data_IF_385691848375
#
_entry.id   IF_385691848375
#
_cell.length_a   1.000
_cell.length_b   1.000
_cell.length_c   1.000
_cell.angle_alpha   90.00
_cell.angle_beta   90.00
_cell.angle_gamma   90.00
#
_symmetry.space_group_name_H-M   'P 1'
#
loop_
_entity.id
_entity.type
_entity.pdbx_description
1 polymer ?
#
# COMPACT_ATOMS: atom_id res chain seq x y z
N UNK A 1 -21.26 -8.43 -19.74
CA UNK A 1 -20.37 -8.30 -18.37
C UNK A 1 -19.59 -8.79 -18.55
N UNK A 2 -19.32 -10.15 -18.25
CA UNK A 2 -18.35 -11.48 -17.94
C UNK A 2 -17.14 -11.25 -18.61
N UNK A 3 -17.18 -11.39 -20.00
CA UNK A 3 -16.19 -11.38 -20.78
C UNK A 3 -16.35 -9.77 -21.31
N UNK A 4 -16.48 -9.01 -21.61
CA UNK A 4 -15.59 -7.27 -20.93
C UNK A 4 -15.01 -7.28 -19.89
N UNK A 5 -15.65 -7.90 -18.27
CA UNK A 5 -14.64 -7.33 -17.50
C UNK A 5 -13.31 -8.35 -16.96
N UNK A 6 -13.37 -9.54 -18.00
CA UNK A 6 -12.52 -10.45 -18.19
C UNK A 6 -11.28 -9.94 -19.17
N UNK A 7 -11.61 -9.27 -20.36
CA UNK A 7 -10.55 -8.01 -20.98
C UNK A 7 -10.12 -6.86 -19.97
N UNK A 8 -10.92 -6.36 -19.42
CA UNK A 8 -10.44 -5.56 -18.46
C UNK A 8 -9.33 -5.88 -17.58
N UNK A 9 -9.64 -6.39 -17.10
CA UNK A 9 -8.90 -6.93 -16.29
C UNK A 9 -7.38 -7.78 -16.67
N UNK A 10 -7.57 -8.43 -17.36
CA UNK A 10 -6.54 -8.64 -18.47
C UNK A 10 -5.90 -7.32 -18.67
N UNK A 11 -6.14 -6.76 -19.61
CA UNK A 11 -5.29 -5.40 -19.89
C UNK A 11 -4.51 -4.70 -18.60
N UNK A 12 -5.57 -4.29 -17.15
CA UNK A 12 -5.05 -4.01 -15.96
C UNK A 12 -4.20 -4.81 -15.25
N UNK A 13 -3.82 -6.41 -15.63
CA UNK A 13 -2.77 -6.64 -15.00
C UNK A 13 -1.28 -7.08 -15.69
N UNK A 14 -1.48 -6.63 -16.95
CA UNK A 14 -0.07 -6.24 -17.92
C UNK A 14 0.04 -4.78 -17.74
N UNK A 15 -0.33 -3.99 -17.25
CA UNK A 15 0.38 -2.44 -16.53
C UNK A 15 0.71 -2.61 -15.41
N UNK A 16 1.48 -2.03 -15.04
CA UNK A 16 2.62 -1.53 -13.62
C UNK A 16 1.67 -0.47 -12.11
N UNK A 17 1.56 -0.61 -11.16
CA UNK A 17 0.97 -0.09 -10.50
C UNK A 17 1.19 1.73 -10.75
N UNK A 18 2.28 1.67 -11.43
CA UNK A 18 2.99 3.54 -11.74
C UNK A 18 2.35 3.83 -12.85
N UNK A 19 2.22 3.30 -14.12
CA UNK A 19 1.41 3.19 -15.14
C UNK A 19 0.03 3.68 -14.82
N UNK A 20 -0.17 2.98 -14.09
CA UNK A 20 -1.84 2.72 -13.57
C UNK A 20 -2.04 4.34 -13.14
N UNK A 21 -1.04 4.55 -12.53
CA UNK A 21 -1.22 6.05 -11.28
C UNK A 21 -0.77 6.59 -12.13
N UNK A 22 0.05 7.13 -13.48
CA UNK A 22 0.25 7.96 -14.54
C UNK A 22 -0.50 8.47 -15.15
N UNK A 23 -1.62 7.41 -15.38
CA UNK A 23 -2.60 7.84 -16.39
C UNK A 23 -4.23 7.92 -15.47
N UNK A 24 -4.04 8.40 -14.63
CA UNK A 24 -5.35 9.10 -13.56
C UNK A 24 -6.37 9.89 -14.54
N UNK A 25 -5.35 10.87 -15.60
CA UNK A 25 -6.40 11.24 -16.54
C UNK A 25 -7.10 10.53 -17.65
N UNK A 26 -7.01 9.16 -17.94
CA UNK A 26 -7.69 8.46 -18.43
C UNK A 26 -8.48 7.70 -17.59
N UNK A 27 -9.64 7.97 -17.47
CA UNK A 27 -10.66 7.45 -16.85
C UNK A 27 -11.13 6.16 -17.15
N UNK A 28 -11.29 5.26 -16.63
CA UNK A 28 -11.71 4.07 -17.21
C UNK A 28 -12.44 2.70 -15.89
N UNK A 29 -13.60 2.05 -16.38
CA UNK A 29 -14.02 1.42 -15.51
C UNK A 29 -14.70 0.77 -16.38
N UNK A 30 -15.18 -0.73 -15.59
CA UNK A 30 -16.56 -1.56 -16.25
C UNK A 30 -17.44 -1.67 -15.34
N UNK A 31 -18.79 -1.82 -15.64
CA UNK A 31 -20.12 -2.03 -14.68
C UNK A 31 -19.81 -4.07 -14.48
N UNK A 32 -20.24 -4.68 -13.38
CA UNK A 32 -19.45 -5.67 -13.49
C UNK A 32 -21.02 -6.33 -13.56
N UNK A 33 -22.05 -5.79 -13.19
CA UNK A 33 -23.63 -6.37 -13.41
C UNK A 33 -23.89 -6.66 -11.96
N UNK A 34 -23.00 -6.64 -11.19
CA UNK A 34 -22.96 -7.07 -9.68
C UNK A 34 -23.77 -5.81 -8.78
N UNK A 35 -24.39 -5.96 -7.81
CA UNK A 35 -25.38 -4.99 -7.17
C UNK A 35 -24.45 -5.14 -5.42
N UNK A 36 -23.93 -4.10 -4.60
CA UNK A 36 -24.27 -4.40 -3.30
C UNK A 36 -25.09 -3.38 -2.48
N UNK A 37 -25.29 -3.96 -1.25
CA UNK A 37 -26.15 -3.00 -0.70
C UNK A 37 -25.41 -2.15 0.43
N UNK A 38 -25.86 -0.65 0.12
CA UNK A 38 -25.05 0.35 1.36
C UNK A 38 -25.97 -0.07 2.64
N UNK A 39 -25.37 -0.71 3.29
CA UNK A 39 -25.64 -0.91 5.07
C UNK A 39 -26.59 -0.03 5.73
N UNK A 40 -26.18 1.23 5.49
CA UNK A 40 -27.29 2.12 6.20
C UNK A 40 -28.09 2.84 5.61
N UNK A 41 -28.66 3.00 4.42
CA UNK A 41 -29.99 3.17 3.30
C UNK A 41 -30.70 2.24 3.17
N UNK A 42 -30.23 1.22 2.64
CA UNK A 42 -31.03 -0.13 2.30
C UNK A 42 -30.65 -0.10 0.60
N UNK A 43 -29.95 1.26 0.18
CA UNK A 43 -30.11 1.31 -0.93
C UNK A 43 -29.08 0.69 -2.33
N UNK A 44 -29.65 -0.07 -3.55
CA UNK A 44 -28.47 -0.78 -4.29
C UNK A 44 -27.15 0.23 -4.99
N UNK A 45 -26.58 -0.47 -4.51
CA UNK A 45 -25.56 0.65 -5.48
C UNK A 45 -24.78 -0.45 -6.39
N UNK A 46 -24.30 -0.53 -7.47
CA UNK A 46 -23.90 -0.73 -8.36
C UNK A 46 -22.11 -1.14 -8.39
N UNK A 47 -21.50 -1.88 -8.53
CA UNK A 47 -20.01 -2.36 -8.57
C UNK A 47 -19.99 -2.35 -9.72
N UNK A 48 -18.14 -1.45 -9.41
CA UNK A 48 -17.44 -1.43 -10.58
C UNK A 48 -16.28 -1.69 -10.34
N UNK A 49 -15.29 -2.43 -11.49
CA UNK A 49 -13.83 -2.11 -11.51
C UNK A 49 -13.40 -1.04 -12.21
N UNK A 50 -12.32 -0.74 -11.64
CA UNK A 50 -11.74 0.73 -12.13
C UNK A 50 -10.12 0.18 -11.61
N UNK A 51 -9.26 0.85 -12.80
CA UNK A 51 -7.98 1.38 -12.66
C UNK A 51 -7.13 1.76 -12.03
N UNK A 52 -8.37 2.69 -11.33
CA UNK A 52 -7.62 3.61 -10.19
C UNK A 52 -7.79 2.87 -9.00
N UNK A 53 -8.47 2.36 -8.25
CA UNK A 53 -8.06 1.55 -7.22
C UNK A 53 -7.22 0.13 -7.62
N UNK A 54 -6.82 0.44 -6.22
CA UNK A 54 -5.05 -0.23 -5.86
C UNK A 54 -5.19 -1.12 -4.91
N UNK A 55 -5.24 -3.14 -5.63
CA UNK A 55 -5.43 -3.76 -4.50
C UNK A 55 -4.73 -3.65 -3.32
N UNK A 56 -3.10 -3.57 -3.46
CA UNK A 56 -2.28 -3.10 -1.99
C UNK A 56 -2.33 -2.12 -1.53
N UNK A 57 -3.86 -1.60 -1.70
CA UNK A 57 -4.09 -0.31 -0.56
C UNK A 57 -5.33 -0.72 0.05
N UNK A 58 -5.47 -0.01 1.02
CA UNK A 58 -7.10 -0.59 1.92
C UNK A 58 -7.27 -2.31 1.54
N UNK A 59 -8.60 -2.57 1.21
CA UNK A 59 -8.64 -3.69 1.13
C UNK A 59 -8.83 -3.94 -0.19
N UNK A 60 -8.61 -3.26 -0.96
CA UNK A 60 -8.50 -3.05 -2.99
C UNK A 60 -9.90 -2.64 -3.09
N UNK A 61 -10.90 -2.79 -2.40
CA UNK A 61 -12.00 -1.93 -2.86
C UNK A 61 -12.25 -0.59 -1.74
N UNK A 62 -13.31 -0.08 -2.45
CA UNK A 62 -13.42 1.87 -2.36
C UNK A 62 -14.72 1.61 -2.46
N UNK A 63 -15.36 2.66 -1.37
CA UNK A 63 -16.97 3.03 -1.62
C UNK A 63 -16.99 4.35 -2.38
N UNK A 64 -17.41 4.17 -3.51
CA UNK A 64 -17.20 6.41 -4.18
C UNK A 64 -18.34 6.89 -3.84
N UNK A 65 -17.77 8.18 -3.61
CA UNK A 65 -18.60 9.08 -3.40
C UNK A 65 -18.49 10.49 -3.64
N UNK A 66 -19.55 10.47 -5.06
CA UNK A 66 -18.78 11.54 -6.34
C UNK A 66 -18.99 13.10 -6.00
N UNK A 67 -19.98 12.98 -5.36
CA UNK A 67 -20.27 14.79 -4.69
C UNK A 67 -19.08 15.42 -3.81
N UNK A 68 -18.20 14.88 -3.11
CA UNK A 68 -17.06 14.83 -2.31
C UNK A 68 -15.73 14.18 -2.29
N UNK A 69 -15.37 13.16 -3.20
CA UNK A 69 -14.03 13.17 -4.35
C UNK A 69 -13.76 13.28 -5.45
N UNK A 70 -12.95 13.65 -6.02
CA UNK A 70 -12.62 14.42 -6.85
C UNK A 70 -12.57 13.16 -8.32
N UNK A 71 -11.51 12.27 -7.75
CA UNK A 71 -11.79 10.91 -8.41
C UNK A 71 -12.80 10.38 -8.72
N UNK A 72 -13.93 10.11 -7.84
CA UNK A 72 -14.89 9.65 -8.06
C UNK A 72 -15.95 10.38 -8.69
N UNK A 73 -15.87 11.44 -8.40
CA UNK A 73 -16.72 12.73 -9.41
C UNK A 73 -16.50 12.61 -11.11
N UNK A 74 -15.07 12.51 -11.20
CA UNK A 74 -14.95 12.21 -12.90
C UNK A 74 -15.33 11.05 -13.36
N UNK A 75 -15.01 10.02 -12.69
CA UNK A 75 -15.61 8.64 -12.50
C UNK A 75 -17.14 8.26 -13.32
N UNK A 76 -17.45 9.09 -12.20
CA UNK A 76 -18.76 9.50 -12.37
C UNK A 76 -19.68 10.28 -13.17
N UNK A 77 -19.25 11.03 -13.70
CA UNK A 77 -19.00 12.01 -15.35
C UNK A 77 -18.86 11.60 -16.07
N UNK A 78 -18.18 10.57 -15.98
CA UNK A 78 -17.52 9.74 -17.20
C UNK A 78 -18.31 8.82 -17.97
N UNK A 79 -19.09 8.13 -16.82
CA UNK A 79 -20.15 6.80 -16.16
C UNK A 79 -21.03 7.02 -16.56
N UNK A 80 -21.63 8.46 -16.32
CA UNK A 80 -23.06 8.63 -16.37
C UNK A 80 -23.69 8.09 -14.66
N UNK A 81 -22.66 8.25 -14.04
CA UNK A 81 -23.20 7.53 -12.53
C UNK A 81 -23.87 8.68 -11.45
N UNK A 82 -24.53 8.75 -10.93
CA UNK A 82 -25.62 9.29 -10.04
C UNK A 82 -24.74 10.06 -9.00
N UNK A 83 -24.81 11.25 -8.92
CA UNK A 83 -24.00 12.18 -8.14
C UNK A 83 -24.67 13.16 -7.15
N UNK A 84 -24.49 12.42 -5.47
CA UNK A 84 -25.64 12.75 -4.65
C UNK A 84 -24.30 13.89 -3.59
N UNK A 85 -24.77 14.83 -3.15
CA UNK A 85 -24.49 15.85 -2.24
C UNK A 85 -25.20 15.75 -0.73
N UNK A 86 -24.08 15.23 -0.30
CA UNK A 86 -24.07 14.87 1.55
C UNK A 86 -23.84 15.78 2.29
N UNK A 87 -23.24 16.55 2.10
CA UNK A 87 -22.29 17.66 2.67
C UNK A 87 -22.56 19.17 1.97
N UNK A 88 -22.70 20.17 3.10
CA UNK A 88 -23.02 21.32 2.64
C UNK A 88 -21.59 21.70 3.33
N UNK A 89 -21.22 23.28 2.92
CA UNK A 89 -20.42 24.71 3.35
C UNK A 89 -21.25 25.09 4.32
N UNK A 90 -21.25 24.84 5.42
CA UNK A 90 -21.88 25.81 6.64
C UNK A 90 -23.32 25.75 6.09
N UNK A 91 -23.97 27.22 6.01
CA UNK A 91 -25.18 27.17 5.97
C UNK A 91 -25.84 27.41 4.40
N UNK A 92 -24.79 27.02 3.37
CA UNK A 92 -24.87 27.40 1.74
C UNK A 92 -26.06 26.62 1.44
N UNK A 93 -27.02 26.31 0.51
CA UNK A 93 -28.34 26.07 0.28
C UNK A 93 -27.61 25.36 -0.74
N UNK A 94 -28.07 23.93 -0.64
CA UNK A 94 -27.91 22.72 -1.51
C UNK A 94 -28.16 22.86 -3.19
N UNK A 95 -27.21 22.23 -3.73
CA UNK A 95 -27.15 22.88 -5.28
C UNK A 95 -27.38 21.46 -5.72
N UNK A 96 -28.10 21.20 -7.03
CA UNK A 96 -28.04 20.32 -8.30
C UNK A 96 -26.30 19.72 -8.71
N UNK A 97 -25.78 18.67 -7.97
CA UNK A 97 -24.83 18.01 -8.11
C UNK A 97 -24.41 17.69 -9.59
N UNK A 98 -25.56 17.85 -10.50
CA UNK A 98 -25.48 17.96 -12.31
C UNK A 98 -24.56 18.46 -12.59
N UNK A 99 -24.81 19.91 -12.20
CA UNK A 99 -24.64 20.86 -12.72
C UNK A 99 -23.00 21.41 -12.63
N UNK A 100 -22.59 20.57 -11.21
CA UNK A 100 -20.87 21.10 -11.18
C UNK A 100 -19.80 20.50 -12.19
N UNK A 101 -19.18 21.42 -11.85
CA UNK A 101 -17.78 21.52 -12.82
C UNK A 101 -17.02 20.46 -12.40
N UNK A 102 -16.53 20.31 -10.40
CA UNK A 102 -16.30 19.48 -9.86
C UNK A 102 -16.23 18.96 -8.56
N UNK A 103 -15.76 17.91 -7.58
CA UNK A 103 -16.65 17.33 -6.49
C UNK A 103 -16.17 18.62 -5.43
N UNK A 104 -17.02 18.48 -4.17
CA UNK A 104 -17.02 19.10 -3.06
C UNK A 104 -16.23 18.44 -1.85
N UNK A 105 -15.06 18.47 -2.40
CA UNK A 105 -14.06 17.88 -1.52
C UNK A 105 -13.34 18.22 -0.23
N UNK A 106 -14.73 18.78 0.71
CA UNK A 106 -14.54 19.18 1.94
C UNK A 106 -14.65 18.58 3.23
N UNK A 107 -13.70 18.50 4.22
CA UNK A 107 -14.04 17.70 5.58
C UNK A 107 -14.77 17.86 6.29
N UNK A 108 -15.08 19.32 5.96
CA UNK A 108 -15.98 20.34 7.45
C UNK A 108 -17.41 20.81 6.51
N UNK A 109 -18.26 21.43 7.48
CA UNK A 109 -19.65 21.50 6.82
C UNK A 109 -21.12 20.66 7.66
N UNK A 110 -22.19 20.50 7.34
CA UNK A 110 -23.45 20.06 8.02
C UNK A 110 -23.61 18.55 6.64
N UNK A 111 -23.73 17.77 7.55
CA UNK A 111 -24.51 16.91 6.59
C UNK A 111 -25.72 17.04 6.07
N UNK A 112 -26.24 16.33 4.86
CA UNK A 112 -27.62 16.75 4.58
C UNK A 112 -27.66 15.60 3.60
N UNK A 113 -29.17 15.06 3.15
CA UNK A 113 -29.54 13.77 2.31
C UNK A 113 -28.81 12.61 2.76
N UNK A 114 -28.83 12.72 4.31
CA UNK A 114 -27.90 11.43 5.28
C UNK A 114 -28.59 10.72 5.99
N UNK A 115 -30.31 10.39 6.27
CA UNK A 115 -30.93 10.11 7.46
C UNK A 115 -30.94 10.83 9.01
N UNK A 116 -30.22 9.14 9.70
CA UNK A 116 -30.02 9.78 11.04
C UNK A 116 -28.47 10.91 11.37
N UNK A 117 -28.12 11.14 10.47
CA UNK A 117 -27.38 12.16 10.40
C UNK A 117 -27.39 13.64 10.15
N UNK A 118 -28.01 13.68 9.30
CA UNK A 118 -28.61 14.85 8.88
C UNK A 118 -28.66 15.92 9.81
N UNK A 119 -27.97 17.27 9.57
CA UNK A 119 -27.74 18.24 10.49
C UNK A 119 -26.63 18.25 11.49
N UNK A 120 -26.07 17.18 11.40
CA UNK A 120 -25.19 17.12 12.27
C UNK A 120 -23.87 17.75 11.48
N UNK A 121 -23.03 18.08 12.31
CA UNK A 121 -21.29 18.46 11.46
C UNK A 121 -20.64 17.42 11.31
N UNK A 122 -19.83 17.44 10.06
CA UNK A 122 -18.56 16.56 9.64
C UNK A 122 -17.72 15.59 10.66
N UNK A 123 -17.09 16.13 11.54
CA UNK A 123 -16.71 15.31 12.92
C UNK A 123 -17.81 14.36 13.63
N UNK A 124 -18.57 15.21 13.91
CA UNK A 124 -19.66 14.34 14.85
C UNK A 124 -20.58 13.20 13.52
N UNK A 125 -21.08 13.44 12.57
CA UNK A 125 -21.42 12.48 11.74
C UNK A 125 -19.85 11.06 11.81
N UNK A 126 -18.94 11.47 11.36
CA UNK A 126 -17.99 10.49 11.52
C UNK A 126 -18.19 9.46 12.50
N UNK A 127 -18.25 10.43 14.05
CA UNK A 127 -18.22 9.31 15.25
C UNK A 127 -19.56 8.69 14.81
N UNK A 128 -20.73 9.17 15.07
CA UNK A 128 -21.99 8.46 14.92
C UNK A 128 -22.21 7.43 13.58
N UNK A 129 -21.31 7.32 12.73
CA UNK A 129 -21.77 6.28 11.47
C UNK A 129 -20.87 5.10 12.10
N UNK A 130 -19.29 5.54 12.73
CA UNK A 130 -18.75 4.50 13.32
C UNK A 130 -19.40 3.98 14.45
N UNK A 131 -20.49 4.17 15.13
CA UNK A 131 -21.00 4.15 16.21
C UNK A 131 -22.14 3.06 15.34
N UNK A 132 -22.83 3.61 14.77
CA UNK A 132 -23.69 2.87 14.21
C UNK A 132 -23.36 1.11 13.67
N UNK A 133 -22.78 1.59 12.65
CA UNK A 133 -22.10 0.21 12.07
C UNK A 133 -21.27 -0.87 12.69
N UNK A 134 -21.02 -0.46 14.41
CA UNK A 134 -20.30 -1.39 15.07
C UNK A 134 -21.66 -2.00 15.76
N UNK A 135 -22.50 -1.25 15.92
CA UNK A 135 -23.59 -1.29 16.80
C UNK A 135 -24.22 -2.44 15.90
N UNK A 136 -24.74 -2.67 14.76
CA UNK A 136 -25.08 -2.97 13.70
C UNK A 136 -24.23 -4.68 13.06
N UNK A 137 -23.07 -4.64 13.42
CA UNK A 137 -21.98 -5.87 13.18
C UNK A 137 -21.81 -5.45 11.16
N UNK A 138 -21.92 -4.20 11.03
CA UNK A 138 -21.58 -3.67 9.49
C UNK A 138 -20.49 -3.67 9.26
N UNK A 139 -19.79 -3.18 10.12
CA UNK A 139 -18.19 -3.00 9.86
C UNK A 139 -17.59 -2.41 11.55
N UNK A 140 -16.27 -1.90 11.39
CA UNK A 140 -15.65 -0.74 12.59
C UNK A 140 -14.75 -0.12 12.06
N UNK A 141 -14.22 1.01 12.46
CA UNK A 141 -13.57 2.22 12.84
C UNK A 141 -11.86 1.64 12.70
N UNK A 142 -11.18 2.05 11.45
CA UNK A 142 -9.46 1.76 11.74
C UNK A 142 -9.02 2.86 11.75
N UNK A 143 -7.43 3.14 11.54
CA UNK A 143 -6.48 4.18 11.41
C UNK A 143 -6.06 3.42 10.50
N UNK A 144 -5.57 3.94 9.39
CA UNK A 144 -5.13 3.62 8.08
C UNK A 144 -3.38 4.51 7.88
N UNK A 145 -2.79 4.01 7.46
CA UNK A 145 -1.40 4.97 7.00
C UNK A 145 -1.23 4.63 5.51
N UNK A 146 -0.39 5.61 4.66
CA UNK A 146 -0.35 6.00 3.01
C UNK A 146 0.91 5.32 3.21
N UNK A 147 1.62 4.76 4.56
CA UNK A 147 3.06 4.09 4.40
C UNK A 147 2.96 2.93 4.45
N UNK A 148 3.82 2.21 3.49
CA UNK A 148 3.80 0.49 3.05
C UNK A 148 5.19 0.16 3.52
N UNK A 149 5.10 -1.06 3.66
CA UNK A 149 5.98 -2.24 4.02
C UNK A 149 7.34 -1.65 3.39
N UNK A 150 8.37 -2.04 3.87
CA UNK A 150 10.09 -1.49 3.01
C UNK A 150 10.38 -2.65 2.11
N UNK A 151 10.42 -2.58 0.63
CA UNK A 151 10.55 -3.97 -0.20
C UNK A 151 12.21 -3.53 0.07
N UNK A 152 12.50 -4.26 0.67
CA UNK A 152 14.15 -4.94 1.55
C UNK A 152 15.03 -5.45 0.86
N UNK A 153 14.46 -6.37 -0.18
CA UNK A 153 15.10 -7.11 -1.51
C UNK A 153 15.31 -6.50 -2.53
N UNK A 154 17.19 -6.86 -2.85
CA UNK A 154 17.18 -6.40 -4.22
C UNK A 154 17.96 -7.64 -4.73
N UNK A 155 17.55 -7.71 -6.17
CA UNK A 155 17.84 -8.46 -7.13
C UNK A 155 19.45 -8.09 -7.94
N UNK A 156 20.43 -7.83 -7.18
CA UNK A 156 21.52 -7.53 -7.67
C UNK A 156 23.20 -8.26 -6.40
N UNK A 157 23.77 -7.78 -7.41
CA UNK A 157 24.86 -8.56 -6.73
C UNK A 157 25.88 -7.60 -5.67
N UNK A 158 26.06 -5.97 -5.53
CA UNK A 158 26.54 -5.51 -4.87
C UNK A 158 25.53 -5.16 -3.59
N UNK A 159 25.89 -5.56 -2.56
CA UNK A 159 24.85 -5.48 -1.26
C UNK A 159 25.32 -6.68 -0.83
N UNK A 160 24.56 -6.43 0.80
CA UNK A 160 25.07 -7.38 1.98
C UNK A 160 24.04 -8.25 1.71
N UNK A 161 24.17 -9.62 1.71
CA UNK A 161 23.76 -11.24 1.64
C UNK A 161 23.10 -11.25 2.93
N UNK A 162 21.65 -11.46 2.55
CA UNK A 162 20.44 -11.96 3.55
C UNK A 162 21.34 -13.35 4.31
N UNK A 163 21.46 -13.09 5.62
CA UNK A 163 21.28 -14.54 6.51
C UNK A 163 20.65 -15.74 6.58
N UNK A 164 19.88 -15.73 5.33
CA UNK A 164 18.96 -16.37 5.02
C UNK A 164 19.21 -17.56 4.19
N UNK A 165 18.69 -18.89 4.74
CA UNK A 165 18.25 -19.99 3.75
C UNK A 165 16.99 -20.82 3.58
N UNK A 166 17.25 -22.03 3.06
CA UNK A 166 15.79 -21.91 2.80
C UNK A 166 16.05 -23.84 2.74
N UNK A 167 15.13 -24.51 4.05
CA UNK A 167 14.74 -25.86 3.95
C UNK A 167 13.76 -26.42 3.63
N UNK A 168 13.33 -27.27 2.69
CA UNK A 168 11.75 -27.51 1.99
C UNK A 168 11.47 -26.24 1.68
N UNK A 169 11.99 -24.92 0.88
CA UNK A 169 11.36 -23.81 0.84
C UNK A 169 10.65 -22.99 2.13
N UNK A 170 10.81 -23.56 2.92
CA UNK A 170 11.00 -22.43 4.33
C UNK A 170 11.58 -21.69 4.32
N UNK A 171 11.47 -20.35 4.96
CA UNK A 171 12.81 -19.75 5.08
C UNK A 171 13.55 -19.66 6.54
N UNK A 172 14.87 -20.05 7.06
CA UNK A 172 15.78 -19.95 8.48
C UNK A 172 16.55 -19.10 8.44
N UNK A 173 16.81 -18.87 9.31
CA UNK A 173 18.11 -17.83 9.35
C UNK A 173 19.37 -18.42 10.02
N UNK A 174 20.37 -17.73 9.48
CA UNK A 174 21.44 -18.73 10.05
C UNK A 174 21.92 -17.91 11.44
N UNK A 175 22.80 -19.19 11.94
CA UNK A 175 23.20 -19.11 13.45
C UNK A 175 24.21 -17.76 13.49
N UNK A 176 24.22 -16.58 14.32
CA UNK A 176 25.00 -15.22 14.70
C UNK A 176 26.46 -16.04 14.45
N UNK A 177 26.89 -16.91 15.16
CA UNK A 177 27.96 -17.72 15.49
C UNK A 177 28.81 -17.97 13.70
N UNK A 178 27.76 -17.56 12.90
CA UNK A 178 28.31 -18.30 11.46
C UNK A 178 28.53 -16.80 11.01
N UNK A 179 28.15 -16.05 11.16
CA UNK A 179 28.22 -14.75 10.72
C UNK A 179 29.64 -14.17 10.53
N UNK A 180 29.99 -12.98 10.17
CA UNK A 180 29.27 -12.63 8.57
C UNK A 180 29.05 -13.59 7.42
N UNK A 181 27.85 -13.47 6.94
CA UNK A 181 27.69 -14.00 5.14
C UNK A 181 28.27 -13.34 4.20
N UNK A 182 29.57 -13.57 3.99
CA UNK A 182 30.10 -12.73 3.30
C UNK A 182 29.92 -12.77 1.73
N UNK A 183 29.67 -11.71 0.75
CA UNK A 183 29.30 -11.90 -0.57
C UNK A 183 30.09 -12.56 -1.27
N UNK A 184 29.64 -13.85 -1.98
CA UNK A 184 30.54 -14.52 -3.07
C UNK A 184 30.90 -14.19 -4.12
N UNK A 185 31.96 -14.84 -4.68
CA UNK A 185 32.31 -14.73 -6.01
C UNK A 185 31.66 -15.23 -7.30
N UNK A 186 31.30 -14.08 -7.99
CA UNK A 186 30.38 -14.99 -9.25
C UNK A 186 31.14 -14.25 -10.60
N UNK A 187 30.54 -14.97 -11.86
CA UNK A 187 31.21 -14.93 -13.00
C UNK A 187 30.27 -13.74 -14.11
N UNK A 188 29.46 -13.21 -13.40
CA UNK A 188 28.84 -12.16 -14.08
C UNK A 188 27.74 -11.49 -12.69
N UNK A 189 27.62 -10.24 -13.09
CA UNK A 189 26.80 -9.46 -11.68
C UNK A 189 25.39 -9.21 -12.51
N UNK A 190 25.15 -9.23 -13.62
CA UNK A 190 23.86 -9.45 -14.25
C UNK A 190 23.00 -10.89 -14.00
N UNK A 191 21.60 -10.90 -13.72
CA UNK A 191 20.46 -11.72 -13.57
C UNK A 191 20.92 -13.19 -14.32
N UNK A 192 20.53 -14.01 -13.44
CA UNK A 192 21.11 -15.33 -15.12
C UNK A 192 19.46 -15.31 -16.22
N UNK A 193 20.25 -16.44 -16.73
CA UNK A 193 19.44 -16.47 -18.14
C UNK A 193 17.48 -16.65 -17.91
N UNK A 194 17.68 -17.41 -16.41
CA UNK A 194 16.18 -17.99 -15.82
C UNK A 194 15.35 -16.21 -15.66
N UNK A 195 15.85 -15.61 -15.63
CA UNK A 195 15.92 -14.26 -14.15
C UNK A 195 16.31 -14.17 -12.82
N UNK A 196 16.56 -14.78 -12.61
CA UNK A 196 17.31 -15.39 -11.11
C UNK A 196 18.38 -14.16 -10.76
N UNK A 197 18.43 -13.98 -9.32
CA UNK A 197 19.09 -12.93 -9.04
C UNK A 197 20.85 -13.25 -9.15
N UNK A 198 21.55 -12.19 -9.51
CA UNK A 198 23.12 -12.33 -9.80
C UNK A 198 23.53 -13.71 -8.80
N UNK A 199 23.39 -13.93 -7.75
CA UNK A 199 24.18 -14.11 -6.56
C UNK A 199 23.74 -15.90 -6.73
N UNK A 200 22.68 -16.06 -7.60
CA UNK A 200 22.36 -17.62 -8.28
C UNK A 200 23.39 -17.88 -8.89
N UNK A 201 24.24 -17.58 -9.42
CA UNK A 201 25.61 -17.53 -10.23
C UNK A 201 26.44 -18.35 -9.09
N UNK A 202 26.69 -17.76 -7.70
CA UNK A 202 27.69 -18.10 -7.13
C UNK A 202 27.58 -19.65 -7.05
N UNK A 203 28.86 -20.38 -7.04
CA UNK A 203 29.16 -21.53 -6.75
C UNK A 203 29.06 -22.30 -5.16
N UNK A 204 28.59 -23.14 -4.93
CA UNK A 204 28.36 -23.78 -3.58
C UNK A 204 27.82 -22.41 -2.48
N UNK A 205 26.64 -22.33 -3.41
CA UNK A 205 25.80 -20.96 -2.52
C UNK A 205 24.61 -21.53 -1.50
N UNK A 206 25.46 -22.44 -0.64
CA UNK A 206 24.25 -23.03 0.91
C UNK A 206 24.97 -23.14 1.77
N UNK A 207 24.13 -23.58 2.98
CA UNK A 207 24.54 -23.80 4.62
C UNK A 207 25.81 -25.28 4.45
N UNK A 208 26.13 -25.48 5.47
CA UNK A 208 26.91 -26.84 5.32
C UNK A 208 26.20 -27.94 5.44
N UNK A 209 24.95 -28.04 5.66
CA UNK A 209 24.13 -28.95 5.64
C UNK A 209 23.59 -29.31 3.94
N UNK A 210 23.73 -28.19 3.33
CA UNK A 210 23.40 -27.96 1.96
C UNK A 210 22.36 -27.46 1.18
N UNK A 211 21.70 -26.63 2.34
CA UNK A 211 20.47 -25.94 2.22
C UNK A 211 20.57 -24.40 1.36
N UNK A 212 19.74 -24.40 0.03
CA UNK A 212 20.44 -23.31 -0.68
C UNK A 212 19.96 -21.67 0.00
N UNK A 213 21.31 -20.88 0.15
CA UNK A 213 20.83 -19.45 0.66
C UNK A 213 20.23 -18.91 -0.14
N UNK A 214 19.43 -17.53 1.05
CA UNK A 214 19.09 -16.20 -0.23
C UNK A 214 19.76 -15.98 -1.30
N UNK A 215 19.24 -15.52 -2.46
CA UNK A 215 20.26 -15.28 -3.28
C UNK A 215 19.83 -13.48 -4.24
N UNK A 216 18.82 -12.67 -3.04
CA UNK A 216 18.86 -11.17 -2.82
C UNK A 216 19.56 -10.64 -2.23
N UNK A 217 20.10 -9.58 -2.24
CA UNK A 217 20.56 -8.53 -1.34
C UNK A 217 20.20 -7.87 -0.71
N UNK A 218 20.71 -6.91 0.34
CA UNK A 218 19.80 -6.39 1.21
C UNK A 218 20.15 -4.75 0.53
N UNK A 219 19.04 -3.83 0.63
CA UNK A 219 19.22 -2.56 -0.38
C UNK A 219 20.34 -1.44 0.90
N UNK A 220 21.00 -0.47 0.01
CA UNK A 220 21.90 0.01 0.21
C UNK A 220 21.11 1.18 1.67
N UNK A 221 20.06 1.56 1.69
CA UNK A 221 19.86 1.81 2.59
C UNK A 221 19.68 1.06 4.27
N UNK A 222 19.97 -0.25 3.98
CA UNK A 222 19.95 -1.23 5.27
C UNK A 222 21.19 -0.35 6.15
N UNK A 223 22.54 -0.60 5.55
CA UNK A 223 23.47 0.33 5.99
C UNK A 223 23.60 1.43 6.09
N UNK A 224 22.96 2.28 5.56
CA UNK A 224 22.57 4.23 5.67
C UNK A 224 21.69 4.20 6.98
N UNK A 225 20.91 3.35 7.29
CA UNK A 225 19.77 3.23 8.32
C UNK A 225 20.25 3.61 9.73
N UNK A 226 21.23 3.06 9.75
CA UNK A 226 22.60 2.75 11.14
C UNK A 226 23.68 3.05 11.37
N UNK A 227 24.51 3.79 10.12
CA UNK A 227 26.10 3.83 10.16
C UNK A 227 26.29 4.71 11.08
N UNK A 228 25.31 5.77 11.47
CA UNK A 228 25.50 7.01 12.53
C UNK A 228 25.66 6.22 14.40
N UNK A 229 24.88 5.40 14.79
CA UNK A 229 25.21 3.74 15.39
C UNK A 229 26.29 3.39 15.18
N UNK A 230 26.81 3.07 14.54
CA UNK A 230 28.42 2.78 14.28
C UNK A 230 29.70 3.41 14.35
N UNK A 231 29.15 4.61 13.78
CA UNK A 231 30.46 5.82 14.19
C UNK A 231 30.52 5.86 15.97
N UNK A 232 29.51 5.60 16.86
CA UNK A 232 29.77 6.05 18.57
C UNK A 232 31.13 4.52 18.87
N UNK A 233 30.92 3.43 17.98
CA UNK A 233 31.38 2.43 18.35
C UNK A 233 32.09 1.60 17.16
N UNK A 234 32.77 2.09 16.45
CA UNK A 234 33.36 1.51 14.94
C UNK A 234 34.34 0.09 15.19
N UNK A 235 34.75 -0.12 16.44
CA UNK A 235 35.87 -0.80 16.42
C UNK A 235 35.65 -2.06 17.38
N UNK A 236 34.32 -1.89 17.63
CA UNK A 236 33.41 -3.22 18.30
C UNK A 236 33.17 -4.40 17.43
N UNK A 237 33.89 -5.56 17.65
CA UNK A 237 34.01 -6.70 16.91
C UNK A 237 32.79 -7.76 17.79
N UNK A 238 32.31 -7.43 18.38
CA UNK A 238 31.07 -8.32 19.53
C UNK A 238 29.51 -8.19 19.23
N UNK A 239 29.29 -6.79 19.21
CA UNK A 239 27.93 -6.00 19.03
C UNK A 239 27.94 -5.00 17.71
N UNK A 240 26.53 -4.59 17.44
CA UNK A 240 26.80 -3.70 16.74
C UNK A 240 27.22 -2.35 17.10
N UNK A 241 27.08 -1.57 18.21
CA UNK A 241 27.58 -0.68 19.10
C UNK A 241 27.50 -0.73 20.74
N UNK A 242 28.03 -0.40 21.36
CA UNK A 242 27.87 -0.82 22.91
C UNK A 242 26.48 0.26 23.50
N UNK A 243 26.64 -0.12 24.31
CA UNK A 243 25.00 0.41 25.13
C UNK A 243 26.12 1.62 25.46
N UNK A 244 27.05 1.28 26.09
CA UNK A 244 28.06 2.41 26.74
C UNK A 244 28.28 3.51 25.69
N UNK A 245 28.06 3.16 24.78
CA UNK A 245 28.67 4.40 23.47
C UNK A 245 27.34 5.11 23.81
N UNK A 246 26.55 4.42 22.92
CA UNK A 246 25.45 4.85 22.88
C UNK A 246 24.62 5.61 24.12
N UNK A 247 24.84 5.12 24.94
CA UNK A 247 24.40 6.08 26.33
C UNK A 247 25.60 7.58 26.44
N UNK A 248 26.60 7.56 26.27
CA UNK A 248 27.42 8.52 25.58
C UNK A 248 27.27 9.59 24.84
N UNK A 249 27.58 9.37 23.71
CA UNK A 249 26.91 9.99 22.02
C UNK A 249 24.65 10.46 22.23
N UNK A 250 23.86 9.56 22.53
CA UNK A 250 22.90 9.56 22.71
C UNK A 250 22.26 9.94 21.03
N UNK A 251 21.85 10.56 20.63
CA UNK A 251 21.31 11.59 19.43
C UNK A 251 22.21 12.65 18.54
N UNK A 252 22.46 12.26 17.67
CA UNK A 252 23.24 13.40 16.70
C UNK A 252 22.07 14.71 16.93
N UNK A 253 23.21 15.44 17.10
CA UNK A 253 22.94 17.09 17.67
C UNK A 253 22.60 17.63 16.31
N UNK A 254 23.55 17.65 15.33
CA UNK A 254 23.11 18.71 13.82
C UNK A 254 23.88 17.86 12.86
#
# INVERSE_FOLDING_TARGET
HRENIRRYVTRAKNRSERERMSEVKKISGEFTGAYSINPLNGENIQIWVADYVLVGYGTGAIMAVPGHDSRDFAFAKHSNLPIIQVVTRGDEVPEDPYEWEDSYDAKEGKMINSGFITGMEVPDAINAVIKKIRDTGEGYGTVNYKLRDAIFSRQRYWGEPFPVYYKDGIPYTIDEGELPLLLPEVDKYLPTETGAPPLARAKNWQTKEGYPLETNTMPGFAGSSGYYLRYQDPHNEHEYFSKKANDYWQNVDL
#
